data_IF_306507874158
#
_entry.id   IF_306507874158
#
_cell.length_a   1.000
_cell.length_b   1.000
_cell.length_c   1.000
_cell.angle_alpha   90.00
_cell.angle_beta   90.00
_cell.angle_gamma   90.00
#
_symmetry.space_group_name_H-M   'P 1'
#
loop_
_entity.id
_entity.type
_entity.pdbx_description
1 polymer ?
#
# COMPACT_ATOMS: atom_id res chain seq x y z
N UNK A 1 -16.78 1.63 -9.25
CA UNK A 1 -15.30 1.38 -8.18
C UNK A 1 -14.26 1.86 -8.34
N UNK A 2 -13.23 2.40 -7.96
CA UNK A 2 -11.87 2.48 -8.52
C UNK A 2 -11.10 1.68 -8.04
N UNK A 3 -10.21 1.08 -8.98
CA UNK A 3 -9.13 0.29 -8.28
C UNK A 3 -7.83 1.02 -8.54
N UNK A 4 -7.12 0.90 -7.90
CA UNK A 4 -5.59 1.31 -7.91
C UNK A 4 -4.57 0.32 -7.70
N UNK A 5 -3.70 -0.11 -8.64
CA UNK A 5 -2.65 -1.07 -8.59
C UNK A 5 -1.75 -0.34 -8.32
N UNK A 6 -0.87 -0.84 -7.34
CA UNK A 6 0.70 0.33 -7.01
C UNK A 6 1.57 -1.07 -6.68
N UNK A 7 2.33 -0.93 -7.58
CA UNK A 7 3.74 -1.90 -7.58
C UNK A 7 4.97 -0.65 -6.62
N UNK A 8 4.92 -1.30 -5.35
CA UNK A 8 6.11 -0.43 -4.92
C UNK A 8 6.91 -1.33 -3.98
N UNK A 9 8.15 -1.30 -3.88
CA UNK A 9 9.02 -1.53 -2.69
C UNK A 9 8.33 -1.81 -1.45
N UNK A 10 8.70 -3.08 -0.72
CA UNK A 10 7.97 -2.52 0.90
C UNK A 10 9.32 -1.98 1.93
N UNK A 11 8.73 -0.51 2.43
CA UNK A 11 9.73 0.00 3.33
C UNK A 11 10.03 -0.33 4.40
N UNK A 12 11.49 -0.21 5.37
CA UNK A 12 11.56 -0.50 6.45
C UNK A 12 11.63 0.81 7.32
N UNK A 13 10.58 0.79 8.34
CA UNK A 13 10.40 1.53 9.75
C UNK A 13 11.11 0.84 10.79
N UNK A 14 11.99 1.40 11.69
CA UNK A 14 12.85 0.51 12.37
C UNK A 14 13.12 -1.22 12.43
N UNK A 15 12.33 -1.92 12.72
CA UNK A 15 12.79 -3.25 12.61
C UNK A 15 11.08 -3.65 11.78
N UNK A 16 10.49 -3.36 11.76
CA UNK A 16 9.13 -3.25 11.50
C UNK A 16 8.70 -2.92 9.62
N UNK A 17 8.62 -3.79 8.26
CA UNK A 17 8.00 -3.80 7.58
C UNK A 17 7.06 -2.95 7.01
N UNK A 18 7.03 -2.09 6.04
CA UNK A 18 5.32 -1.08 6.60
C UNK A 18 5.20 -0.74 4.71
N UNK A 19 4.31 -0.87 4.33
CA UNK A 19 3.78 -0.45 3.06
C UNK A 19 3.00 1.45 3.43
N UNK A 20 3.99 1.97 2.88
CA UNK A 20 3.64 3.69 3.24
C UNK A 20 2.39 3.85 1.73
N UNK A 21 1.68 4.35 2.51
CA UNK A 21 0.69 4.90 1.53
C UNK A 21 0.77 6.40 0.60
N UNK A 22 0.67 6.22 -0.64
CA UNK A 22 0.92 7.19 -1.44
C UNK A 22 -0.01 8.40 -1.28
N UNK A 23 0.55 9.59 -1.57
CA UNK A 23 0.03 11.01 -1.33
C UNK A 23 -1.67 10.60 -2.25
N UNK A 24 -1.43 9.86 -3.63
CA UNK A 24 -2.52 10.37 -4.37
C UNK A 24 -3.70 9.64 -4.05
N UNK A 25 -3.14 8.82 -2.89
CA UNK A 25 -4.68 7.72 -2.49
C UNK A 25 -4.77 8.18 -1.04
N UNK A 26 -4.05 9.36 -0.34
CA UNK A 26 -4.75 9.61 1.03
C UNK A 26 -5.50 10.89 1.05
N UNK A 27 -6.48 10.77 0.21
CA UNK A 27 -7.76 11.62 0.47
C UNK A 27 -8.61 10.29 0.12
N UNK A 28 -8.50 8.85 -0.01
CA UNK A 28 -9.18 8.08 -0.19
C UNK A 28 -9.27 7.08 1.45
N UNK A 29 -7.94 6.74 1.36
CA UNK A 29 -7.43 6.51 2.57
C UNK A 29 -7.47 7.55 3.55
N UNK A 30 -8.68 7.17 4.28
CA UNK A 30 -9.01 8.24 5.50
C UNK A 30 -9.32 7.40 6.83
N UNK A 31 -8.60 7.81 8.19
CA UNK A 31 -8.69 7.01 9.37
C UNK A 31 -10.38 6.12 8.91
N UNK A 32 -10.38 5.03 10.02
CA UNK A 32 -11.80 4.42 9.55
C UNK A 32 -12.24 3.88 8.38
N UNK A 33 -11.34 4.17 7.11
CA UNK A 33 -12.10 3.75 5.80
C UNK A 33 -11.57 2.12 5.60
N UNK A 34 -13.22 1.47 5.01
CA UNK A 34 -13.08 -0.49 5.29
C UNK A 34 -12.22 -0.65 3.59
N UNK A 35 -11.36 -0.62 3.75
CA UNK A 35 -10.90 -1.42 2.13
C UNK A 35 -10.13 -2.47 1.54
N UNK A 36 -10.02 -3.24 0.70
CA UNK A 36 -9.61 -4.32 0.63
C UNK A 36 -8.15 -4.26 -0.04
N UNK A 37 -7.22 -5.11 0.22
CA UNK A 37 -5.80 -5.04 -0.01
C UNK A 37 -5.63 -6.70 -0.44
N UNK A 38 -5.45 -6.49 -2.08
CA UNK A 38 -4.52 -7.56 -2.74
C UNK A 38 -3.16 -7.30 -2.75
N UNK A 39 -2.52 -8.67 -1.96
CA UNK A 39 -1.06 -8.52 -1.87
C UNK A 39 -0.56 -9.51 -3.24
N UNK A 40 0.38 -9.36 -3.87
CA UNK A 40 0.93 -9.85 -4.70
C UNK A 40 2.85 -10.06 -4.71
N UNK A 41 3.01 -10.88 -4.25
CA UNK A 41 5.05 -11.16 -4.30
C UNK A 41 5.34 -11.03 -5.45
N UNK A 42 6.18 -10.15 -5.76
CA UNK A 42 7.29 -10.34 -7.20
C UNK A 42 8.06 -10.77 -6.69
N UNK A 43 8.95 -11.99 -7.46
CA UNK A 43 10.30 -12.13 -7.47
C UNK A 43 11.67 -11.07 -8.73
N UNK A 44 11.92 -9.97 -8.00
CA UNK A 44 12.83 -9.70 -8.95
C UNK A 44 13.67 -10.65 -9.22
N UNK A 45 14.02 -10.73 -10.56
CA UNK A 45 15.26 -11.62 -11.33
C UNK A 45 16.67 -11.08 -10.82
#
# INVERSE_FOLDING_TARGET
>A
MKQFIITKKIAKHGRQAILVIPKILQKALKPDTLVEVQIKVLEDK
#
